data_IF_592489642945
#
_entry.id   IF_592489642945
#
_cell.length_a   1.000
_cell.length_b   1.000
_cell.length_c   1.000
_cell.angle_alpha   90.00
_cell.angle_beta   90.00
_cell.angle_gamma   90.00
#
_symmetry.space_group_name_H-M   'P 1'
#
loop_
_entity.id
_entity.type
_entity.pdbx_description
1 polymer ?
#
# COMPACT_ATOMS: atom_id res chain seq x y z
N UNK A 1 -0.80 -0.13 -4.04
CA UNK A 1 0.08 -1.73 -4.13
C UNK A 1 -0.62 -2.22 -4.90
N UNK A 2 -0.35 -3.54 -5.64
CA UNK A 2 -1.20 -4.39 -6.23
C UNK A 2 -0.54 -5.71 -4.97
N UNK A 3 -1.15 -6.49 -4.99
CA UNK A 3 -1.12 -7.71 -4.40
C UNK A 3 -1.74 -9.05 -5.61
N UNK A 4 -0.83 -9.99 -4.57
CA UNK A 4 -1.48 -11.29 -5.22
C UNK A 4 -0.52 -12.55 -4.67
N UNK A 5 -0.79 -13.82 -5.06
CA UNK A 5 -0.88 -15.08 -4.87
C UNK A 5 0.69 -15.44 -6.06
N UNK A 6 1.46 -15.44 -5.95
CA UNK A 6 2.37 -16.66 -6.75
C UNK A 6 2.12 -18.47 -6.66
N UNK A 7 1.81 -18.57 -5.37
CA UNK A 7 1.29 -20.01 -5.28
C UNK A 7 -0.38 -20.05 -5.72
N UNK A 8 -0.45 -20.98 -6.48
CA UNK A 8 -2.27 -22.26 -6.57
C UNK A 8 -2.48 -22.29 -5.21
N UNK A 9 -3.33 -20.73 -4.35
CA UNK A 9 -3.91 -21.07 -3.04
C UNK A 9 -5.09 -20.57 -3.20
N UNK A 10 -6.03 -20.89 -2.60
CA UNK A 10 -7.25 -20.43 -2.97
C UNK A 10 -7.53 -19.75 -1.52
N UNK A 11 -7.00 -19.38 -0.69
CA UNK A 11 -7.57 -18.50 0.60
C UNK A 11 -5.44 -18.50 1.14
N UNK A 12 -5.27 -17.62 1.97
CA UNK A 12 -4.34 -17.25 3.31
C UNK A 12 -4.87 -18.01 4.50
N UNK A 13 -3.84 -18.82 4.88
CA UNK A 13 -4.15 -20.18 5.72
C UNK A 13 -3.48 -19.66 6.94
N UNK A 14 -2.34 -19.18 6.44
CA UNK A 14 -1.52 -18.55 8.13
C UNK A 14 -0.57 -17.20 7.68
N UNK A 15 0.00 -16.53 8.67
CA UNK A 15 0.87 -15.62 8.07
C UNK A 15 2.76 -15.99 7.71
N UNK A 16 2.90 -16.86 8.20
CA UNK A 16 4.09 -17.56 7.23
C UNK A 16 4.26 -17.24 5.72
N UNK A 17 3.26 -18.45 5.64
CA UNK A 17 2.79 -18.01 4.00
C UNK A 17 3.06 -16.49 3.40
N UNK A 18 2.43 -15.78 4.27
CA UNK A 18 2.86 -14.38 3.55
C UNK A 18 3.73 -13.65 3.21
N UNK A 19 4.88 -13.89 4.88
CA UNK A 19 6.22 -13.64 4.68
C UNK A 19 6.93 -14.35 3.92
N UNK A 20 6.83 -15.41 3.33
CA UNK A 20 7.69 -16.41 2.68
C UNK A 20 7.14 -16.08 1.06
N UNK A 21 6.15 -15.67 0.79
CA UNK A 21 5.84 -15.09 -0.63
C UNK A 21 5.54 -13.47 -0.76
N UNK A 22 6.83 -13.25 -0.23
CA UNK A 22 7.34 -12.04 -0.41
C UNK A 22 6.33 -10.53 0.07
N UNK A 23 5.73 -10.69 1.43
CA UNK A 23 4.36 -9.76 1.42
C UNK A 23 3.50 -9.52 0.36
N UNK A 24 3.09 -11.07 -0.53
CA UNK A 24 2.27 -10.54 -1.28
C UNK A 24 2.33 -10.17 -2.41
N UNK A 25 3.67 -9.08 -2.36
CA UNK A 25 3.77 -7.75 -3.30
C UNK A 25 4.13 -8.48 -4.62
N UNK A 26 3.07 -7.58 -5.67
CA UNK A 26 3.31 -8.04 -7.22
C UNK A 26 3.77 -6.58 -7.91
N UNK A 27 3.39 -5.55 -6.85
CA UNK A 27 4.23 -4.18 -7.48
C UNK A 27 3.34 -3.01 -7.30
N UNK A 28 4.09 -1.79 -7.81
CA UNK A 28 3.06 -0.93 -7.07
C UNK A 28 3.03 0.28 -8.22
N UNK A 29 2.36 1.45 -8.16
CA UNK A 29 1.76 2.21 -9.33
C UNK A 29 2.54 3.38 -8.21
N UNK A 30 3.68 4.50 -9.09
CA UNK A 30 3.59 5.56 -8.21
C UNK A 30 2.60 6.61 -8.86
N UNK A 31 2.50 7.47 -8.30
CA UNK A 31 1.75 8.93 -8.89
C UNK A 31 2.42 9.85 -8.78
N UNK A 32 2.37 11.37 -9.03
CA UNK A 32 3.82 12.40 -9.25
C UNK A 32 4.33 12.14 -7.64
N UNK A 33 5.74 12.27 -7.72
CA UNK A 33 6.40 12.27 -6.63
C UNK A 33 6.40 13.47 -6.17
N UNK A 34 5.96 13.79 -4.54
CA UNK A 34 6.06 15.50 -3.64
C UNK A 34 6.39 15.27 -2.61
N UNK A 35 7.24 16.41 -1.97
CA UNK A 35 7.54 16.18 -0.93
C UNK A 35 6.62 16.69 0.18
N UNK A 36 6.34 16.27 1.21
CA UNK A 36 5.09 15.74 2.22
C UNK A 36 5.72 16.35 3.30
N UNK A 37 4.95 16.95 4.21
CA UNK A 37 5.92 16.95 5.94
C UNK A 37 4.79 16.02 6.71
N UNK A 38 5.64 14.78 6.75
CA UNK A 38 5.41 13.78 8.07
C UNK A 38 4.96 14.47 8.38
N UNK A 39 4.62 15.46 9.34
CA UNK A 39 3.70 15.60 10.35
C UNK A 39 2.38 16.07 10.33
N UNK A 40 2.06 16.39 9.31
CA UNK A 40 0.84 16.55 8.49
C UNK A 40 -0.18 15.26 8.32
N UNK A 41 0.72 14.27 7.95
CA UNK A 41 0.65 12.63 7.77
C UNK A 41 -0.93 12.12 8.88
N UNK A 42 -1.27 12.75 9.32
CA UNK A 42 -2.45 12.35 10.33
C UNK A 42 -3.83 12.18 9.59
N UNK A 43 -4.48 11.10 10.21
CA UNK A 43 -5.75 11.03 9.80
C UNK A 43 -6.46 11.40 8.51
N UNK A 44 -5.73 11.42 7.51
CA UNK A 44 -5.84 11.91 6.39
C UNK A 44 -6.57 10.91 5.49
N UNK A 45 -8.28 11.53 4.88
CA UNK A 45 -8.98 10.94 3.91
C UNK A 45 -8.38 10.15 3.17
N UNK A 46 -8.76 9.05 2.65
CA UNK A 46 -8.19 8.43 1.39
C UNK A 46 -9.22 7.84 0.47
N UNK A 47 -9.36 7.69 -0.91
CA UNK A 47 -9.66 6.89 -1.35
C UNK A 47 -9.68 6.07 -2.70
N UNK A 48 -10.15 4.60 -2.65
CA UNK A 48 -9.82 4.01 -3.82
C UNK A 48 -10.98 3.87 -4.78
N UNK A 49 -10.56 4.11 -5.72
CA UNK A 49 -11.99 4.15 -6.84
C UNK A 49 -11.77 2.86 -7.74
N UNK A 50 -12.83 2.21 -7.99
CA UNK A 50 -13.00 1.09 -9.37
C UNK A 50 -14.10 1.76 -10.31
N UNK A 51 -13.59 2.89 -10.98
CA UNK A 51 -14.01 3.41 -12.18
C UNK A 51 -15.05 2.94 -13.40
N UNK A 52 -14.83 1.71 -13.63
CA UNK A 52 -14.83 1.12 -14.39
C UNK A 52 -16.81 0.31 -13.72
N UNK A 53 -16.50 -0.04 -11.97
CA UNK A 53 -17.75 -0.74 -11.39
C UNK A 53 -18.30 0.55 -10.68
N UNK A 54 -18.16 2.07 -11.29
CA UNK A 54 -18.66 2.77 -10.35
C UNK A 54 -18.73 3.04 -8.91
N UNK A 55 -17.47 2.21 -8.04
CA UNK A 55 -17.35 1.73 -6.77
C UNK A 55 -16.05 2.85 -6.08
N UNK A 56 -16.90 3.50 -5.03
CA UNK A 56 -15.76 4.24 -4.10
C UNK A 56 -15.80 3.29 -2.92
N UNK A 57 -14.24 2.88 -2.80
CA UNK A 57 -13.65 2.39 -1.11
C UNK A 57 -13.27 3.52 -0.65
N UNK A 58 -13.70 4.17 0.54
CA UNK A 58 -13.16 5.27 1.28
C UNK A 58 -12.44 5.02 2.42
N UNK A 59 -11.52 5.38 3.11
CA UNK A 59 -10.46 4.65 3.83
C UNK A 59 -9.46 6.00 4.71
N UNK A 60 -8.60 5.98 5.40
CA UNK A 60 -8.15 6.67 5.72
C UNK A 60 -6.80 6.15 6.43
N UNK A 61 -5.71 7.52 6.63
CA UNK A 61 -4.21 7.17 6.85
C UNK A 61 -4.42 6.83 7.83
N UNK A 62 -4.98 6.84 9.02
CA UNK A 62 -5.07 6.27 10.91
C UNK A 62 -5.18 4.93 10.88
N UNK A 63 -5.43 4.32 9.54
CA UNK A 63 -5.99 2.41 9.58
C UNK A 63 -4.76 1.98 9.74
N UNK A 64 -3.58 2.96 9.43
CA UNK A 64 -2.29 1.93 9.28
C UNK A 64 -1.52 2.34 10.52
N UNK A 65 -1.35 1.25 11.23
CA UNK A 65 -1.35 1.34 12.62
C UNK A 65 -0.97 2.90 13.41
N UNK A 66 -2.28 3.31 13.44
CA UNK A 66 -2.43 4.73 14.04
C UNK A 66 -2.21 5.76 13.28
N UNK A 67 -0.91 5.32 12.37
CA UNK A 67 -0.13 6.44 11.17
C UNK A 67 0.78 5.45 10.74
N UNK A 68 0.76 6.01 9.44
CA UNK A 68 2.18 5.42 8.55
C UNK A 68 3.13 5.59 8.85
N UNK A 69 3.43 6.57 9.69
CA UNK A 69 4.61 6.79 10.28
C UNK A 69 5.57 5.81 11.01
N UNK A 70 4.47 5.29 12.18
CA UNK A 70 4.85 4.24 13.03
C UNK A 70 5.15 3.19 12.20
N UNK A 71 4.69 2.65 11.24
CA UNK A 71 5.08 1.88 10.46
C UNK A 71 6.40 2.05 9.52
N UNK A 72 6.47 2.86 9.12
CA UNK A 72 8.14 2.93 8.89
C UNK A 72 8.90 2.88 10.26
N UNK A 73 8.73 3.63 11.23
CA UNK A 73 9.70 3.59 12.17
C UNK A 73 9.78 2.09 12.63
N UNK A 74 9.13 1.24 12.46
CA UNK A 74 8.87 0.16 13.08
C UNK A 74 9.74 -1.13 12.10
N UNK A 75 9.46 -0.28 10.66
CA UNK A 75 10.61 -0.91 9.54
C UNK A 75 12.16 -1.12 9.96
N UNK A 76 12.06 0.46 10.36
CA UNK A 76 13.56 0.79 10.42
C UNK A 76 14.18 0.12 11.45
N UNK A 77 13.45 0.43 12.44
CA UNK A 77 13.91 -0.14 13.90
C UNK A 77 14.22 -1.86 13.85
N UNK A 78 13.49 -2.87 12.83
CA UNK A 78 13.90 -4.46 12.69
C UNK A 78 14.87 -4.27 11.89
N UNK A 79 15.07 -3.40 10.59
CA UNK A 79 16.21 -3.01 10.06
C UNK A 79 17.49 -3.14 10.59
N UNK A 80 17.54 -2.24 11.57
CA UNK A 80 18.38 -2.12 12.72
C UNK A 80 18.93 -3.06 13.55
N UNK A 81 17.85 -3.89 13.86
CA UNK A 81 17.86 -4.89 15.11
C UNK A 81 18.05 -5.85 14.06
N UNK A 82 18.24 -6.26 12.89
CA UNK A 82 19.11 -7.57 11.86
C UNK A 82 19.87 -6.99 11.32
N UNK A 83 20.58 -5.69 11.58
CA UNK A 83 22.12 -5.38 10.64
C UNK A 83 22.03 -5.35 9.21
N UNK A 84 20.68 -4.92 9.17
CA UNK A 84 20.44 -5.15 7.65
C UNK A 84 21.27 -3.71 6.81
N UNK A 85 22.05 -4.11 5.94
CA UNK A 85 22.17 -2.78 5.23
C UNK A 85 21.52 -2.25 4.13
N UNK A 86 20.86 -0.87 4.47
CA UNK A 86 19.60 -0.56 3.40
C UNK A 86 20.63 0.55 2.10
N UNK A 87 20.24 0.47 1.35
CA UNK A 87 20.66 1.98 0.24
C UNK A 87 20.15 2.52 0.72
N UNK A 88 20.82 3.47 0.26
CA UNK A 88 20.21 5.34 0.61
C UNK A 88 19.21 5.51 -0.11
N UNK A 89 18.33 5.03 -0.93
CA UNK A 89 17.57 5.54 -1.88
C UNK A 89 16.49 4.51 -2.54
N UNK A 90 15.86 3.99 -1.15
CA UNK A 90 14.67 3.27 -1.39
C UNK A 90 13.36 3.46 -1.42
N UNK A 91 12.39 2.66 -1.37
CA UNK A 91 10.71 2.74 -1.14
C UNK A 91 10.03 2.42 0.02
N UNK A 92 9.53 2.74 0.38
CA UNK A 92 8.53 2.23 1.70
C UNK A 92 7.00 2.08 1.08
N UNK A 93 6.49 1.01 1.74
CA UNK A 93 4.80 1.10 1.28
C UNK A 93 4.70 0.82 2.62
N UNK A 94 3.91 1.34 3.80
CA UNK A 94 3.64 2.04 4.81
C UNK A 94 2.62 1.12 5.20
N UNK A 95 1.77 0.43 4.30
CA UNK A 95 0.68 -0.45 4.07
C UNK A 95 -0.46 0.56 3.74
N UNK A 96 -1.40 -0.34 3.71
CA UNK A 96 -2.85 -0.32 2.86
C UNK A 96 -3.75 0.70 3.71
N UNK A 97 -3.92 1.70 3.02
CA UNK A 97 -5.13 2.66 3.81
C UNK A 97 -6.67 2.28 3.30
N UNK A 98 -7.15 1.23 2.59
CA UNK A 98 -8.71 1.25 1.91
C UNK A 98 -8.06 -0.51 2.29
N UNK A 99 -9.31 -1.37 1.96
CA UNK A 99 -9.44 -2.29 2.20
C UNK A 99 -8.70 -3.25 0.38
N UNK A 100 -8.56 -4.42 0.79
CA UNK A 100 -8.21 -4.91 -0.62
C UNK A 100 -9.11 -5.00 -1.40
N UNK A 101 -9.24 -4.55 -2.79
CA UNK A 101 -10.03 -4.76 -3.70
C UNK A 101 -10.02 -5.98 -4.77
N UNK A 102 -10.53 -6.87 -5.24
CA UNK A 102 -10.43 -7.28 -6.09
C UNK A 102 -10.26 -6.75 -7.51
N UNK A 103 -9.15 -7.11 -8.55
CA UNK A 103 -9.12 -6.67 -9.64
C UNK A 103 -9.49 -7.82 -10.90
N UNK A 104 -10.00 -7.00 -12.18
CA UNK A 104 -10.37 -7.88 -13.19
C UNK A 104 -9.60 -6.87 -14.38
N UNK A 105 -9.16 -7.67 -15.31
CA UNK A 105 -8.82 -6.95 -16.79
C UNK A 105 -9.95 -6.19 -17.16
N UNK A 106 -9.27 -5.15 -17.30
CA UNK A 106 -9.86 -4.11 -18.12
C UNK A 106 -10.21 -3.36 -16.98
N UNK A 107 -10.47 -3.22 -15.58
CA UNK A 107 -10.47 -2.62 -14.74
C UNK A 107 -9.93 -1.28 -14.34
N UNK A 108 -10.48 0.36 -15.00
CA UNK A 108 -9.91 1.42 -14.59
C UNK A 108 -10.00 1.79 -12.52
N UNK A 109 -8.87 2.12 -12.26
CA UNK A 109 -8.69 2.47 -10.86
C UNK A 109 -8.31 3.48 -11.06
N UNK A 110 -8.41 4.38 -9.70
CA UNK A 110 -7.96 5.63 -9.12
C UNK A 110 -7.79 5.72 -7.34
N UNK A 111 -7.05 6.05 -7.36
CA UNK A 111 -6.47 5.70 -5.59
C UNK A 111 -6.42 7.61 -5.39
N UNK A 112 -6.59 7.91 -4.03
CA UNK A 112 -6.27 9.54 -3.86
C UNK A 112 -5.98 9.24 -2.85
N UNK A 113 -5.19 10.38 -2.20
CA UNK A 113 -4.79 10.83 -0.43
C UNK A 113 -5.00 12.26 -0.35
N UNK A 114 -5.92 12.59 0.26
CA UNK A 114 -6.24 14.05 0.29
C UNK A 114 -5.33 14.76 0.63
N UNK A 115 -4.76 15.83 -0.04
CA UNK A 115 -3.61 17.02 -0.17
C UNK A 115 -2.25 16.16 -0.29
N UNK A 116 -2.18 15.01 -0.73
CA UNK A 116 -0.98 14.11 -1.45
C UNK A 116 -0.71 14.29 -2.73
N UNK A 117 -2.10 13.73 -3.24
CA UNK A 117 -2.08 13.56 -5.10
C UNK A 117 -3.65 12.09 -4.94
N UNK A 118 -3.22 11.71 -6.36
CA UNK A 118 -3.73 10.57 -6.97
C UNK A 118 -3.21 9.95 -7.67
N UNK A 119 -3.24 8.70 -8.19
CA UNK A 119 -2.64 7.67 -9.13
C UNK A 119 -3.76 6.99 -9.39
N UNK A 120 -3.52 6.56 -11.06
CA UNK A 120 -4.32 6.08 -11.71
C UNK A 120 -4.00 4.75 -12.30
N UNK A 121 -4.39 3.71 -12.46
CA UNK A 121 -4.02 2.35 -13.09
C UNK A 121 -5.26 1.67 -14.13
N UNK A 122 -4.93 1.26 -15.40
CA UNK A 122 -5.61 0.55 -16.00
C UNK A 122 -5.25 -0.86 -15.68
N UNK A 123 -6.06 -2.13 -15.58
CA UNK A 123 -5.51 -3.39 -15.60
C UNK A 123 -6.11 -3.81 -17.44
N UNK A 124 -4.52 -4.22 -17.65
CA UNK A 124 -4.26 -4.65 -19.74
C UNK A 124 -4.53 -6.18 -18.96
#
# INVERSE_FOLDING_TARGET
EIVGFRQKLKAIDCLGRMISDFGLNVGFVAGKLKKYNLKKITSIPTVLTNKTAKKNYPGNTKIVLGNPINSLIWLLNEIRKNNMILSFDFWVTTGSSTPIIPIKKGDLFSGSVKGLGSVSLKIS
#
